data_IF_807544434525
#
_entry.id   IF_807544434525
#
_cell.length_a   1.000
_cell.length_b   1.000
_cell.length_c   1.000
_cell.angle_alpha   90.00
_cell.angle_beta   90.00
_cell.angle_gamma   90.00
#
_symmetry.space_group_name_H-M   'P 1'
#
loop_
_entity.id
_entity.type
_entity.pdbx_description
1 polymer ?
#
# COMPACT_ATOMS: atom_id res chain seq x y z
N UNK A 1 -31.91 -18.04 -6.58
CA UNK A 1 -31.84 -17.02 -4.96
C UNK A 1 -30.90 -17.59 -4.75
N UNK A 2 -29.34 -16.96 -4.56
CA UNK A 2 -28.37 -16.79 -3.83
C UNK A 2 -28.30 -16.91 -2.37
N UNK A 3 -28.12 -17.63 -1.26
CA UNK A 3 -28.11 -17.43 0.31
C UNK A 3 -26.41 -16.80 0.53
N UNK A 4 -26.51 -15.85 1.00
CA UNK A 4 -25.62 -15.01 1.16
C UNK A 4 -24.91 -15.77 2.30
N UNK A 5 -24.48 -16.61 2.87
CA UNK A 5 -23.47 -17.62 4.00
C UNK A 5 -22.74 -16.53 4.60
N UNK A 6 -23.31 -15.65 5.49
CA UNK A 6 -22.68 -14.91 6.32
C UNK A 6 -21.79 -15.62 7.64
N UNK A 7 -20.96 -15.75 7.33
CA UNK A 7 -20.11 -16.39 8.88
C UNK A 7 -19.82 -15.59 9.65
N UNK A 8 -20.45 -15.68 10.43
CA UNK A 8 -20.23 -14.49 11.63
C UNK A 8 -19.21 -15.22 12.27
N UNK A 9 -17.70 -15.34 11.89
CA UNK A 9 -16.78 -15.59 12.82
C UNK A 9 -16.71 -14.27 14.08
N UNK A 10 -17.09 -14.58 15.16
CA UNK A 10 -16.85 -14.17 15.93
C UNK A 10 -16.67 -14.67 17.45
N UNK A 11 -15.05 -15.22 16.74
CA UNK A 11 -14.44 -15.71 18.25
C UNK A 11 -14.00 -14.34 19.31
N UNK A 12 -13.96 -15.03 20.71
CA UNK A 12 -14.29 -14.41 21.81
C UNK A 12 -11.94 -13.32 21.54
N UNK A 13 -12.44 -12.29 20.34
CA UNK A 13 -10.65 -12.44 20.51
C UNK A 13 -10.01 -11.77 21.79
N UNK A 14 -10.33 -11.65 22.88
CA UNK A 14 -10.11 -11.46 24.11
C UNK A 14 -9.26 -12.80 24.57
N UNK A 15 -10.19 -14.04 24.26
CA UNK A 15 -9.87 -15.35 24.51
C UNK A 15 -8.67 -15.68 23.68
N UNK A 16 -8.22 -15.45 22.81
CA UNK A 16 -7.62 -15.50 21.56
C UNK A 16 -5.71 -15.00 22.00
N UNK A 17 -6.47 -13.58 22.42
CA UNK A 17 -5.37 -12.36 22.64
C UNK A 17 -4.69 -13.11 23.42
N UNK A 18 -5.36 -13.28 24.55
CA UNK A 18 -4.82 -13.99 25.97
C UNK A 18 -4.29 -15.62 25.77
N UNK A 19 -4.75 -16.26 24.87
CA UNK A 19 -3.54 -17.70 24.27
C UNK A 19 -2.70 -16.80 23.88
N UNK A 20 -2.53 -16.53 22.90
CA UNK A 20 -1.62 -15.74 21.96
C UNK A 20 -0.43 -15.27 22.85
N UNK A 21 -1.01 -14.77 23.81
CA UNK A 21 -0.03 -13.76 24.35
C UNK A 21 0.80 -14.13 25.63
N UNK A 22 0.01 -15.66 25.67
CA UNK A 22 0.69 -16.70 26.90
C UNK A 22 1.74 -17.59 26.02
N UNK A 23 1.35 -17.62 24.85
CA UNK A 23 2.08 -18.49 24.04
C UNK A 23 3.17 -18.22 23.42
N UNK A 24 3.40 -16.72 23.46
CA UNK A 24 4.78 -16.29 22.09
C UNK A 24 5.00 -15.07 23.36
N UNK A 25 5.62 -15.05 24.56
CA UNK A 25 6.09 -14.85 25.11
C UNK A 25 7.94 -14.33 24.87
N UNK A 26 7.62 -13.82 23.62
CA UNK A 26 9.48 -13.69 23.46
C UNK A 26 9.54 -12.37 24.03
N UNK A 27 11.05 -13.01 25.03
CA UNK A 27 11.87 -11.89 25.28
C UNK A 27 13.31 -12.07 25.01
N UNK A 28 13.68 -10.45 24.73
CA UNK A 28 15.17 -9.91 23.99
C UNK A 28 15.78 -9.88 25.44
N UNK A 29 17.49 -10.21 25.44
CA UNK A 29 18.18 -10.17 26.21
C UNK A 29 19.24 -9.36 24.76
N UNK A 30 19.69 -7.87 24.76
CA UNK A 30 20.30 -7.22 23.65
C UNK A 30 22.19 -7.11 24.39
N UNK A 31 22.62 -7.80 25.81
CA UNK A 31 23.63 -8.35 26.37
C UNK A 31 23.57 -9.42 26.91
N UNK A 32 24.70 -10.56 27.30
CA UNK A 32 24.09 -11.99 27.65
C UNK A 32 24.14 -11.60 29.44
N UNK A 33 24.92 -10.70 29.88
CA UNK A 33 24.32 -10.36 30.73
C UNK A 33 22.56 -9.77 31.55
N UNK A 34 22.14 -8.85 30.37
CA UNK A 34 21.04 -8.02 30.46
C UNK A 34 19.81 -9.06 30.66
N UNK A 35 19.20 -8.48 31.91
CA UNK A 35 17.74 -9.21 32.00
C UNK A 35 16.78 -9.41 30.22
N UNK A 36 16.45 -10.14 30.10
CA UNK A 36 15.34 -10.47 28.94
C UNK A 36 14.05 -9.47 29.37
N UNK A 37 13.95 -8.73 28.42
CA UNK A 37 12.90 -7.91 28.03
C UNK A 37 11.80 -9.15 27.43
N UNK A 38 10.44 -8.16 27.36
CA UNK A 38 9.38 -9.14 26.96
C UNK A 38 8.78 -8.08 25.41
N UNK A 39 8.89 -8.59 24.68
CA UNK A 39 9.19 -7.48 23.05
C UNK A 39 7.86 -7.12 23.01
N UNK A 40 6.82 -7.27 23.88
CA UNK A 40 5.51 -6.21 23.97
C UNK A 40 6.34 -4.94 24.51
N UNK A 41 7.46 -5.10 25.53
CA UNK A 41 7.75 -3.66 26.49
C UNK A 41 8.68 -3.35 25.56
N UNK A 42 9.25 -4.03 24.01
CA UNK A 42 10.50 -3.18 23.38
C UNK A 42 9.80 -2.19 22.35
N UNK A 43 10.39 -1.14 22.21
CA UNK A 43 9.75 0.08 21.27
C UNK A 43 9.64 -0.85 19.77
N UNK A 44 8.91 0.11 19.28
CA UNK A 44 7.94 -0.40 17.64
C UNK A 44 9.10 -0.96 16.89
N UNK A 45 10.12 -0.19 16.38
CA UNK A 45 11.05 -0.90 15.23
C UNK A 45 11.61 -1.85 15.99
N UNK A 46 11.93 -2.37 17.16
CA UNK A 46 12.16 -3.54 17.34
C UNK A 46 11.37 -5.08 17.03
N UNK A 47 9.93 -4.77 17.36
CA UNK A 47 8.89 -5.24 16.97
C UNK A 47 8.46 -5.83 15.74
N UNK A 48 9.06 -4.33 15.01
CA UNK A 48 8.52 -4.48 13.34
C UNK A 48 9.87 -5.33 13.13
N UNK A 49 10.95 -5.43 13.25
CA UNK A 49 12.04 -5.97 12.84
C UNK A 49 12.06 -7.48 13.09
N UNK A 50 11.66 -8.19 14.56
CA UNK A 50 11.10 -9.75 14.72
C UNK A 50 10.13 -9.86 13.63
N UNK A 51 9.12 -9.08 13.83
CA UNK A 51 7.40 -9.55 12.87
C UNK A 51 8.39 -9.77 11.35
N UNK A 52 9.50 -8.92 11.02
CA UNK A 52 10.12 -9.42 9.50
C UNK A 52 10.52 -10.12 9.43
N UNK A 53 11.38 -11.09 10.17
CA UNK A 53 12.56 -11.67 10.47
C UNK A 53 11.47 -13.11 10.77
N UNK A 54 10.19 -13.20 11.38
CA UNK A 54 9.36 -14.10 11.42
C UNK A 54 8.93 -14.77 9.87
N UNK A 55 8.33 -13.46 9.09
CA UNK A 55 7.53 -13.62 7.86
C UNK A 55 8.78 -14.25 7.21
N UNK A 56 10.32 -13.85 7.39
CA UNK A 56 11.09 -14.14 6.65
C UNK A 56 11.25 -16.04 6.84
N UNK A 57 11.75 -16.10 7.85
CA UNK A 57 11.76 -17.69 8.55
C UNK A 57 10.49 -18.52 7.53
N UNK A 58 9.07 -17.76 7.68
CA UNK A 58 8.12 -18.99 6.46
C UNK A 58 8.52 -18.50 5.70
N UNK A 59 9.66 -18.20 4.63
CA UNK A 59 9.69 -18.34 3.54
C UNK A 59 10.36 -19.83 3.28
N UNK A 60 11.27 -20.48 4.18
CA UNK A 60 12.06 -21.18 4.36
C UNK A 60 10.85 -22.43 4.49
N UNK A 61 9.98 -22.53 5.21
CA UNK A 61 9.47 -23.73 5.39
C UNK A 61 8.30 -23.33 4.63
N UNK A 62 8.39 -24.14 3.03
CA UNK A 62 6.71 -23.92 2.25
C UNK A 62 5.85 -25.25 2.53
N UNK A 63 6.57 -25.95 3.11
CA UNK A 63 5.78 -27.05 3.50
C UNK A 63 4.89 -26.91 4.82
N UNK A 64 4.69 -25.73 5.56
CA UNK A 64 4.13 -25.32 6.14
C UNK A 64 2.74 -24.27 5.68
N UNK A 65 2.80 -23.99 4.25
CA UNK A 65 1.36 -24.20 3.52
C UNK A 65 0.69 -25.12 3.61
N UNK A 66 -0.25 -25.47 4.92
CA UNK A 66 -1.00 -26.54 5.30
C UNK A 66 -2.14 -25.49 4.95
N UNK A 67 -3.12 -26.02 4.02
CA UNK A 67 -4.59 -25.32 3.61
C UNK A 67 -4.97 -24.54 4.79
N UNK A 68 -5.43 -23.23 4.80
CA UNK A 68 -5.92 -22.22 5.28
C UNK A 68 -5.03 -20.88 6.03
N UNK A 69 -3.86 -20.97 5.55
CA UNK A 69 -3.37 -19.69 6.30
C UNK A 69 -3.54 -18.87 5.14
N UNK A 70 -3.89 -17.18 5.66
CA UNK A 70 -3.79 -16.15 4.94
C UNK A 70 -3.62 -15.45 5.64
N UNK A 71 -2.44 -14.47 5.11
CA UNK A 71 -1.56 -13.73 5.80
C UNK A 71 -2.57 -11.74 5.50
N UNK A 72 -2.79 -11.36 6.99
CA UNK A 72 -3.75 -10.19 6.56
C UNK A 72 -2.49 -9.07 7.07
N UNK A 73 -2.32 -8.47 6.77
CA UNK A 73 -1.24 -6.91 7.71
C UNK A 73 -1.71 -5.85 7.05
N UNK A 74 -1.71 -5.62 8.04
CA UNK A 74 -2.06 -3.23 8.45
C UNK A 74 -0.72 -2.77 8.10
N UNK A 75 -0.13 -1.96 7.37
CA UNK A 75 0.87 -1.53 7.00
C UNK A 75 2.13 -2.10 7.82
N UNK A 76 2.76 -3.16 7.23
CA UNK A 76 3.41 -4.24 7.32
C UNK A 76 4.95 -3.34 7.52
N UNK A 77 5.07 -2.18 6.54
CA UNK A 77 6.49 -1.28 6.39
C UNK A 77 6.39 0.10 7.63
N UNK A 78 5.45 0.20 8.98
CA UNK A 78 5.61 0.98 10.03
C UNK A 78 6.55 0.49 11.04
N UNK A 79 7.36 1.62 11.56
CA UNK A 79 8.72 1.30 12.23
C UNK A 79 9.61 0.76 11.72
N UNK A 80 9.65 0.32 10.49
CA UNK A 80 10.97 -0.13 9.49
C UNK A 80 11.36 0.88 9.18
N UNK A 81 12.87 1.08 8.99
CA UNK A 81 14.00 1.78 8.31
C UNK A 81 13.48 1.64 6.69
N UNK A 82 14.20 3.05 5.93
CA UNK A 82 13.68 2.69 4.47
C UNK A 82 14.12 1.10 3.69
N UNK A 83 15.27 1.11 3.72
CA UNK A 83 16.02 -0.50 3.45
C UNK A 83 15.08 -1.26 3.57
N UNK A 84 14.98 -1.66 4.86
CA UNK A 84 13.75 -3.21 5.13
C UNK A 84 12.39 -3.32 4.75
N UNK A 85 12.15 -1.45 4.13
CA UNK A 85 10.75 -1.70 3.58
C UNK A 85 10.82 -2.70 2.02
N UNK A 86 11.74 -2.00 1.55
CA UNK A 86 12.29 -3.01 0.07
C UNK A 86 12.19 -4.53 0.79
N UNK A 87 12.86 -5.05 2.05
CA UNK A 87 12.80 -6.56 2.16
C UNK A 87 11.47 -6.79 2.54
N UNK A 88 10.77 -6.19 3.41
CA UNK A 88 9.64 -6.71 3.71
C UNK A 88 8.49 -7.05 2.15
N UNK A 89 8.73 -6.42 1.32
CA UNK A 89 8.03 -6.27 0.05
C UNK A 89 8.33 -7.53 -0.50
N UNK A 90 10.26 -7.89 -0.61
CA UNK A 90 10.33 -9.33 -1.18
C UNK A 90 10.02 -10.15 -0.36
N UNK A 91 9.80 -10.06 0.59
CA UNK A 91 9.66 -11.38 1.73
C UNK A 91 7.74 -11.87 1.37
N UNK A 92 7.12 -10.72 1.31
CA UNK A 92 6.05 -10.53 1.00
C UNK A 92 5.64 -11.43 -0.28
N UNK A 93 6.29 -10.57 -1.50
CA UNK A 93 6.25 -11.44 -2.84
C UNK A 93 6.72 -12.87 -2.86
N UNK A 94 7.76 -13.28 -1.90
CA UNK A 94 8.25 -14.68 -1.70
C UNK A 94 7.53 -15.60 -1.37
N UNK A 95 6.53 -15.20 -0.20
CA UNK A 95 5.46 -15.73 0.59
C UNK A 95 4.53 -16.24 -0.78
N UNK A 96 3.77 -15.33 -1.36
CA UNK A 96 2.83 -15.22 -2.55
C UNK A 96 3.24 -15.94 -3.65
N UNK A 97 4.37 -16.24 -4.10
CA UNK A 97 4.98 -16.96 -5.53
C UNK A 97 5.02 -18.23 -4.34
N UNK A 98 5.06 -18.94 -2.91
CA UNK A 98 5.02 -20.40 -2.23
C UNK A 98 4.10 -20.31 -2.54
N UNK A 99 2.72 -19.74 -2.86
CA UNK A 99 1.52 -20.04 -2.73
C UNK A 99 0.51 -19.56 -1.29
N UNK A 100 1.45 -18.83 -0.29
CA UNK A 100 0.91 -18.01 0.30
C UNK A 100 -0.25 -16.85 0.44
N UNK A 101 -1.57 -17.21 0.52
CA UNK A 101 -2.55 -15.80 0.10
C UNK A 101 -1.79 -14.68 1.36
N UNK A 102 -1.44 -13.27 0.39
CA UNK A 102 -1.09 -12.42 0.88
C UNK A 102 -1.88 -11.34 0.52
N UNK A 103 -2.61 -10.53 1.90
CA UNK A 103 -3.09 -9.03 1.76
C UNK A 103 -2.59 -8.30 2.85
N UNK A 104 -2.29 -6.92 2.26
CA UNK A 104 -1.43 -5.93 2.97
C UNK A 104 -2.66 -4.96 2.55
N UNK A 105 -2.39 -3.20 3.60
CA UNK A 105 -2.82 -2.41 3.72
C UNK A 105 -1.35 -2.04 3.36
N UNK A 106 -1.21 -0.57 3.09
CA UNK A 106 0.17 0.61 2.65
C UNK A 106 0.16 1.80 2.04
N UNK A 107 0.60 2.36 2.74
CA UNK A 107 0.28 3.67 2.38
C UNK A 107 1.89 4.34 1.94
N UNK A 108 2.84 3.18 1.82
CA UNK A 108 4.04 3.40 1.12
C UNK A 108 4.04 3.06 -0.27
N UNK A 109 4.40 3.70 -0.91
CA UNK A 109 4.95 3.25 -2.80
C UNK A 109 5.98 2.35 -3.23
N UNK A 110 6.77 2.58 -2.10
CA UNK A 110 7.81 1.20 -2.02
C UNK A 110 7.42 -0.14 -1.89
N UNK A 111 6.31 -0.73 -1.26
CA UNK A 111 5.32 -1.62 -1.12
C UNK A 111 4.42 -2.32 -2.57
N UNK A 112 4.26 -1.50 -3.52
CA UNK A 112 3.72 -1.57 -4.80
C UNK A 112 4.48 -1.42 -5.51
N UNK A 113 4.65 -3.04 -6.57
CA UNK A 113 5.73 -3.56 -7.43
C UNK A 113 4.46 -3.43 -9.13
N UNK A 114 4.92 -2.90 -9.82
CA UNK A 114 4.09 -3.33 -11.21
C UNK A 114 4.56 -4.93 -12.03
N UNK A 115 6.00 -4.76 -11.68
CA UNK A 115 6.61 -6.06 -12.03
C UNK A 115 6.38 -7.29 -11.62
N UNK A 116 5.75 -7.46 -10.22
CA UNK A 116 5.27 -8.60 -9.77
C UNK A 116 3.73 -8.76 -9.54
N UNK A 117 3.45 -10.15 -10.03
CA UNK A 117 2.32 -10.74 -9.88
C UNK A 117 1.10 -10.34 -8.63
N UNK A 118 0.72 -9.16 -8.91
CA UNK A 118 -0.58 -8.63 -7.71
C UNK A 118 -1.46 -7.81 -7.89
N UNK A 119 -2.83 -7.82 -7.14
CA UNK A 119 -3.99 -7.40 -7.47
C UNK A 119 -3.96 -5.54 -6.59
N UNK A 120 -3.90 -4.33 -7.35
CA UNK A 120 -3.75 -3.07 -6.33
C UNK A 120 -5.08 -2.80 -6.02
N UNK A 121 -5.52 -2.86 -4.97
CA UNK A 121 -6.83 -2.06 -4.52
C UNK A 121 -6.59 -0.40 -4.51
N UNK A 122 -7.03 0.27 -5.12
CA UNK A 122 -6.72 1.87 -4.78
C UNK A 122 -8.40 2.30 -3.84
N UNK A 123 -8.58 2.61 -2.74
CA UNK A 123 -9.49 3.11 -2.01
C UNK A 123 -9.20 4.32 -1.70
N UNK A 124 -10.46 5.02 -2.15
CA UNK A 124 -10.79 6.87 -2.18
C UNK A 124 -11.99 6.95 -1.80
N UNK A 125 -12.05 7.62 -0.89
CA UNK A 125 -13.32 8.38 -0.18
C UNK A 125 -13.73 9.55 -0.69
N UNK A 126 -15.19 9.78 -1.03
CA UNK A 126 -15.39 10.59 -1.97
C UNK A 126 -16.61 11.10 -1.21
N UNK A 127 -17.12 12.56 -0.51
CA UNK A 127 -18.71 12.45 -0.24
C UNK A 127 -19.13 11.26 0.78
N UNK A 128 -18.47 11.13 1.95
CA UNK A 128 -18.65 10.01 2.85
C UNK A 128 -18.71 8.78 2.05
N UNK A 129 -18.82 8.51 1.19
CA UNK A 129 -18.13 7.21 0.27
C UNK A 129 -17.60 6.77 -0.45
N UNK A 130 -17.29 5.65 -0.27
CA UNK A 130 -15.36 4.92 -0.19
C UNK A 130 -16.04 3.70 -1.83
N UNK A 131 -15.13 4.45 -2.89
CA UNK A 131 -15.15 3.98 -4.43
C UNK A 131 -13.56 3.18 -3.89
N UNK A 132 -13.93 2.09 -4.76
CA UNK A 132 -12.34 1.11 -5.10
C UNK A 132 -12.29 1.37 -6.42
N UNK A 133 -10.88 1.20 -6.75
CA UNK A 133 -10.37 0.54 -8.18
C UNK A 133 -9.50 -0.71 -8.20
N UNK A 134 -9.78 -1.84 -8.57
CA UNK A 134 -8.30 -2.55 -8.68
C UNK A 134 -6.89 -2.83 -9.93
N UNK A 135 -6.02 -2.96 -10.45
CA UNK A 135 -5.17 -3.25 -10.97
C UNK A 135 -4.89 -4.28 -11.15
N UNK A 136 -4.84 -4.99 -11.98
CA UNK A 136 -4.27 -6.52 -12.09
C UNK A 136 -2.77 -6.44 -12.52
N UNK A 137 -1.81 -6.46 -12.20
CA UNK A 137 -0.59 -5.85 -12.70
C UNK A 137 -0.10 -7.12 -13.49
N UNK A 138 -0.24 -8.58 -13.74
CA UNK A 138 -0.19 -10.13 -15.02
C UNK A 138 -0.68 -9.01 -16.06
N UNK A 139 -1.87 -8.38 -15.70
CA UNK A 139 -2.38 -7.99 -17.35
C UNK A 139 -2.23 -6.85 -18.10
N UNK A 140 -0.84 -6.32 -17.51
CA UNK A 140 0.17 -5.07 -17.85
C UNK A 140 0.90 -5.50 -19.05
N UNK A 141 0.67 -4.62 -20.24
CA UNK A 141 1.66 -4.64 -21.51
C UNK A 141 3.08 -5.17 -20.86
N UNK A 142 4.14 -5.72 -20.82
CA UNK A 142 5.60 -6.46 -20.55
C UNK A 142 6.53 -5.10 -20.96
N UNK A 143 6.23 -4.56 -22.39
CA UNK A 143 7.18 -3.32 -22.65
C UNK A 143 6.85 -1.93 -21.20
N UNK A 144 5.36 -1.87 -21.02
CA UNK A 144 4.78 -1.23 -19.85
C UNK A 144 5.85 -1.39 -18.47
N UNK A 145 5.76 -2.40 -18.36
CA UNK A 145 6.11 -3.03 -16.67
C UNK A 145 7.82 -2.39 -16.98
N UNK A 146 8.98 -2.97 -18.35
CA UNK A 146 10.02 -2.84 -18.42
C UNK A 146 10.31 -1.13 -18.45
N UNK A 147 9.27 -0.29 -19.06
CA UNK A 147 9.00 1.45 -18.40
C UNK A 147 9.37 1.53 -17.47
N UNK A 148 8.64 0.79 -16.24
CA UNK A 148 8.24 1.20 -15.08
C UNK A 148 9.60 0.81 -14.04
N UNK A 149 10.32 -0.24 -14.45
CA UNK A 149 11.64 -1.02 -13.66
C UNK A 149 12.60 0.43 -14.21
N UNK A 150 12.83 0.84 -15.10
CA UNK A 150 13.25 2.00 -15.99
C UNK A 150 13.51 3.32 -14.93
N UNK A 151 12.30 3.63 -14.73
CA UNK A 151 11.87 4.73 -13.88
C UNK A 151 12.84 4.74 -12.74
N UNK A 152 14.05 5.06 -12.37
CA UNK A 152 15.11 5.12 -11.00
C UNK A 152 14.53 6.05 -10.18
N UNK A 153 12.88 6.64 -10.46
CA UNK A 153 11.83 7.71 -9.48
C UNK A 153 11.56 6.77 -8.67
N UNK A 154 10.80 5.69 -8.90
CA UNK A 154 9.81 4.98 -8.09
C UNK A 154 8.49 5.60 -8.46
N UNK A 155 8.15 5.92 -9.89
CA UNK A 155 6.83 6.66 -10.10
C UNK A 155 6.14 6.09 -9.69
N UNK A 156 5.49 5.25 -8.76
CA UNK A 156 4.86 4.58 -8.40
C UNK A 156 3.83 5.55 -7.40
N UNK A 157 4.37 6.67 -6.94
CA UNK A 157 3.64 7.78 -5.76
C UNK A 157 2.61 8.18 -6.57
N UNK A 158 2.31 8.62 -8.26
CA UNK A 158 1.00 8.74 -8.69
C UNK A 158 -0.13 7.88 -8.05
N UNK A 159 -0.07 6.65 -7.58
CA UNK A 159 -0.74 5.94 -6.86
C UNK A 159 -1.57 6.56 -6.06
N UNK A 160 -1.02 7.25 -5.03
CA UNK A 160 -1.60 7.89 -4.02
C UNK A 160 -1.68 9.90 -4.14
N UNK A 161 -1.35 9.79 -5.21
CA UNK A 161 -1.73 11.80 -5.53
C UNK A 161 -3.31 11.53 -5.99
N UNK A 162 -3.85 12.57 -6.26
CA UNK A 162 -5.27 12.85 -7.05
C UNK A 162 -5.30 13.17 -8.38
N UNK A 163 -3.97 13.60 -8.76
CA UNK A 163 -4.46 13.45 -10.50
C UNK A 163 -2.54 13.33 -10.68
N UNK A 164 -2.35 12.96 -11.92
CA UNK A 164 -0.75 12.66 -12.52
C UNK A 164 -0.85 13.34 -14.04
N UNK A 165 0.13 13.84 -14.21
CA UNK A 165 0.52 14.74 -15.47
C UNK A 165 1.24 13.76 -16.19
N UNK A 166 1.38 13.03 -17.08
CA UNK A 166 2.16 12.00 -18.15
C UNK A 166 2.87 12.73 -19.19
N UNK A 167 3.97 13.57 -18.23
CA UNK A 167 5.18 14.07 -19.46
C UNK A 167 5.81 13.09 -20.07
N UNK A 168 5.81 13.33 -21.72
CA UNK A 168 6.36 12.11 -22.41
C UNK A 168 7.89 12.93 -22.84
N UNK A 169 9.15 12.90 -22.54
CA UNK A 169 10.22 13.22 -22.44
C UNK A 169 10.85 12.79 -23.73
N UNK A 170 10.97 13.70 -25.31
CA UNK A 170 11.18 12.91 -26.06
C UNK A 170 12.73 13.63 -25.44
N UNK A 171 13.73 12.86 -25.85
CA UNK A 171 15.49 13.02 -25.21
C UNK A 171 15.52 13.83 -26.14
N UNK A 172 16.44 14.62 -25.10
CA UNK A 172 17.74 15.97 -24.99
C UNK A 172 17.53 16.09 -23.47
N UNK A 173 19.49 16.51 -23.50
CA UNK A 173 20.13 15.95 -22.25
C UNK A 173 19.50 17.61 -20.93
N UNK A 174 20.03 17.36 -19.83
CA UNK A 174 19.27 17.86 -18.54
C UNK A 174 19.15 19.90 -18.76
N UNK A 175 18.42 19.59 -18.43
CA UNK A 175 17.96 21.67 -18.13
C UNK A 175 17.38 21.22 -16.77
N UNK A 176 17.52 21.58 -15.41
CA UNK A 176 16.48 21.53 -14.40
C UNK A 176 14.92 22.10 -14.64
N UNK A 177 13.93 21.80 -13.98
CA UNK A 177 13.03 22.17 -14.38
C UNK A 177 12.64 23.59 -13.19
N UNK A 178 12.03 24.37 -14.42
CA UNK A 178 11.17 25.59 -13.19
C UNK A 178 10.52 25.43 -12.44
N UNK A 179 10.76 26.25 -10.98
CA UNK A 179 9.59 26.24 -10.32
C UNK A 179 8.47 26.31 -10.32
N UNK A 180 7.27 25.35 -10.10
CA UNK A 180 6.07 25.45 -10.33
C UNK A 180 5.61 26.60 -9.18
N UNK A 181 5.48 27.87 -9.67
CA UNK A 181 4.92 29.36 -9.44
C UNK A 181 3.43 29.61 -10.10
N UNK A 182 3.40 29.34 -11.68
CA UNK A 182 2.48 30.16 -12.70
C UNK A 182 1.39 29.05 -12.70
N UNK A 183 1.25 28.10 -12.30
CA UNK A 183 -0.73 27.23 -12.91
C UNK A 183 -1.70 27.64 -12.17
N UNK A 184 -1.95 28.57 -11.00
CA UNK A 184 -3.09 28.79 -10.03
C UNK A 184 -3.10 29.96 -10.50
N UNK A 185 -3.31 30.54 -11.76
CA UNK A 185 -3.82 31.95 -12.01
C UNK A 185 -4.41 31.32 -13.68
N UNK A 186 -4.20 30.46 -13.99
CA UNK A 186 -4.85 30.36 -15.48
C UNK A 186 -6.39 29.46 -15.18
N UNK A 187 -5.94 28.34 -14.09
CA UNK A 187 -7.30 27.21 -13.47
C UNK A 187 -7.98 28.62 -13.18
N UNK A 188 -7.34 29.78 -12.84
CA UNK A 188 -8.87 30.49 -11.52
C UNK A 188 -9.74 31.37 -13.06
N UNK A 189 -9.01 31.81 -14.27
CA UNK A 189 -9.77 32.09 -15.09
C UNK A 189 -10.82 31.11 -15.85
N UNK A 190 -10.65 30.05 -16.25
CA UNK A 190 -11.43 29.25 -16.80
C UNK A 190 -12.81 28.77 -15.98
N UNK A 191 -12.19 28.75 -14.50
CA UNK A 191 -13.48 28.53 -13.74
C UNK A 191 -14.43 30.29 -13.52
N UNK A 192 -13.60 31.18 -13.57
CA UNK A 192 -14.39 32.22 -13.58
C UNK A 192 -14.85 32.57 -14.81
N UNK A 193 -14.84 31.71 -16.03
CA UNK A 193 -15.60 31.81 -17.25
C UNK A 193 -16.56 31.09 -17.35
N UNK A 194 -16.56 29.80 -16.63
CA UNK A 194 -17.65 29.20 -16.36
C UNK A 194 -19.06 29.49 -15.55
N UNK A 195 -18.68 30.45 -14.08
CA UNK A 195 -19.33 30.99 -13.80
C UNK A 195 -20.99 32.04 -13.93
N UNK A 196 -20.27 32.89 -15.17
CA UNK A 196 -20.36 33.96 -15.84
C UNK A 196 -21.93 33.74 -16.90
N UNK A 197 -21.22 32.28 -17.53
CA UNK A 197 -22.44 31.49 -18.44
C UNK A 197 -23.48 31.38 -17.84
N UNK A 198 -23.35 30.28 -16.89
CA UNK A 198 -24.36 29.72 -16.13
C UNK A 198 -25.22 31.07 -15.49
N UNK A 199 -24.90 32.21 -15.22
CA UNK A 199 -25.56 33.60 -14.83
C UNK A 199 -26.75 34.09 -15.46
N UNK A 200 -25.92 34.14 -17.02
CA UNK A 200 -27.24 34.50 -17.84
C UNK A 200 -28.06 33.77 -18.95
N UNK A 201 -28.21 32.35 -18.51
CA UNK A 201 -28.99 31.75 -19.22
C UNK A 201 -30.72 31.28 -17.88
N UNK A 202 -30.70 31.96 -16.68
CA UNK A 202 -31.84 32.10 -15.74
C UNK A 202 -32.52 33.42 -16.11
N UNK A 203 -32.32 34.31 -16.57
CA UNK A 203 -33.30 35.62 -16.76
C UNK A 203 -34.45 35.74 -17.93
N UNK A 204 -34.06 34.68 -18.53
CA UNK A 204 -34.96 34.94 -19.57
C UNK A 204 -35.71 34.31 -20.02
N UNK A 205 -36.71 33.65 -19.16
CA UNK A 205 -37.86 32.37 -19.37
C UNK A 205 -38.97 32.74 -18.18
N UNK A 206 -39.93 33.51 -17.94
CA UNK A 206 -41.02 34.12 -17.29
C UNK A 206 -42.15 35.32 -18.16
N UNK A 207 -42.53 34.79 -18.92
CA UNK A 207 -43.76 35.26 -19.39
C UNK A 207 -44.56 34.60 -18.29
#
# INVERSE_FOLDING_TARGET
MGSHAKIDLKPDTQAIEEWLAQQLAISLATDPNSIPVPLKSMGDGWQSMIRLAALEALTEYPDLVRERVVLLLEEPETHLHPHLRRKIRRVLGELAAKGWPVVYTTHSSELVAFDEDQVINRMVRTNGSVASKNVHTDGINPDAKVQSKLDKTGAHDFLFGTAADLLRRKGRQLRHPPRVRQEKSRLRRAVGQYNTVRRRHRHTGLR
#
